data_IF_713775691037
#
_entry.id   IF_713775691037
#
_cell.length_a   1.000
_cell.length_b   1.000
_cell.length_c   1.000
_cell.angle_alpha   90.00
_cell.angle_beta   90.00
_cell.angle_gamma   90.00
#
_symmetry.space_group_name_H-M   'P 1'
#
loop_
_entity.id
_entity.type
_entity.pdbx_description
1 polymer ?
#
# COMPACT_ATOMS: atom_id res chain seq x y z
N UNK A 1 51.54 -34.22 5.45
CA UNK A 1 51.09 -33.78 7.09
C UNK A 1 50.12 -33.05 7.27
N UNK A 2 49.03 -34.23 7.64
CA UNK A 2 47.95 -33.42 8.13
C UNK A 2 47.92 -32.95 9.50
N UNK A 3 47.95 -31.48 9.78
CA UNK A 3 47.78 -30.80 11.07
C UNK A 3 46.86 -30.63 11.44
N UNK A 4 46.85 -31.71 13.12
CA UNK A 4 46.03 -32.00 13.70
C UNK A 4 45.43 -30.68 14.54
N UNK A 5 44.64 -30.23 13.71
CA UNK A 5 43.67 -28.88 14.55
C UNK A 5 43.06 -29.01 15.36
N UNK A 6 43.79 -28.41 16.96
CA UNK A 6 43.28 -29.28 18.28
C UNK A 6 41.74 -28.94 17.95
N UNK A 7 40.63 -29.62 18.35
CA UNK A 7 39.45 -29.72 18.53
C UNK A 7 38.81 -28.57 19.39
N UNK A 8 39.57 -28.25 20.28
CA UNK A 8 39.30 -26.68 20.63
C UNK A 8 39.47 -25.67 19.51
N UNK A 9 40.47 -25.62 18.97
CA UNK A 9 40.17 -24.45 17.98
C UNK A 9 39.18 -24.70 16.75
N UNK A 10 38.81 -25.67 16.12
CA UNK A 10 38.06 -26.06 15.53
C UNK A 10 36.38 -25.59 16.08
N UNK A 11 36.14 -26.15 17.30
CA UNK A 11 34.76 -25.49 17.79
C UNK A 11 35.05 -24.09 18.30
N UNK A 12 36.11 -23.47 18.32
CA UNK A 12 35.83 -21.89 18.25
C UNK A 12 36.03 -21.42 17.44
N UNK A 13 36.56 -21.84 16.39
CA UNK A 13 36.21 -21.48 14.71
C UNK A 13 34.87 -22.05 14.19
N UNK A 14 34.14 -23.10 14.62
CA UNK A 14 32.53 -23.04 14.27
C UNK A 14 31.87 -21.81 15.03
N UNK A 15 32.00 -21.85 16.16
CA UNK A 15 30.96 -21.12 17.01
C UNK A 15 31.48 -19.17 16.92
N UNK A 16 32.75 -18.73 16.13
CA UNK A 16 32.77 -17.56 15.51
C UNK A 16 31.84 -17.27 13.93
N UNK A 17 31.80 -18.16 13.78
CA UNK A 17 31.41 -18.26 12.43
C UNK A 17 29.83 -18.32 12.45
N UNK A 18 29.47 -19.19 13.80
CA UNK A 18 27.89 -19.46 13.76
C UNK A 18 27.57 -17.57 14.38
N UNK A 19 28.36 -17.38 15.16
CA UNK A 19 27.79 -15.63 15.80
C UNK A 19 28.13 -14.45 14.73
N UNK A 20 29.22 -14.56 13.76
CA UNK A 20 29.10 -13.80 12.64
C UNK A 20 28.41 -13.67 11.55
N UNK A 21 27.56 -14.99 11.67
CA UNK A 21 26.22 -15.48 10.65
C UNK A 21 25.01 -14.70 11.02
N UNK A 22 24.51 -14.85 12.40
CA UNK A 22 23.54 -14.12 13.08
C UNK A 22 23.99 -12.64 13.52
N UNK A 23 25.03 -11.97 13.24
CA UNK A 23 25.70 -10.62 13.19
C UNK A 23 25.07 -10.21 11.94
N UNK A 24 25.65 -10.92 10.68
CA UNK A 24 25.25 -10.54 9.26
C UNK A 24 23.53 -10.58 9.05
N UNK A 25 22.81 -11.73 9.79
CA UNK A 25 21.60 -11.32 9.44
C UNK A 25 20.76 -9.99 10.09
N UNK A 26 21.05 -9.69 11.37
CA UNK A 26 20.82 -8.93 12.22
C UNK A 26 20.95 -7.10 11.32
N UNK A 27 22.61 -7.23 10.81
CA UNK A 27 22.46 -6.16 9.80
C UNK A 27 22.25 -6.14 8.52
N UNK A 28 21.54 -7.12 7.99
CA UNK A 28 20.95 -7.03 6.66
C UNK A 28 19.56 -6.31 6.83
N UNK A 29 18.83 -6.42 7.70
CA UNK A 29 17.66 -5.54 7.95
C UNK A 29 17.53 -4.00 7.64
N UNK A 30 18.28 -3.36 8.79
CA UNK A 30 19.05 -2.09 8.89
C UNK A 30 18.87 -1.69 7.34
N UNK A 31 20.42 -2.07 7.04
CA UNK A 31 20.96 -2.01 5.20
C UNK A 31 19.84 -1.91 4.54
N UNK A 32 18.60 -2.87 4.37
CA UNK A 32 17.52 -3.17 3.89
C UNK A 32 16.70 -1.78 3.92
N UNK A 33 15.95 -1.31 4.45
CA UNK A 33 15.67 -0.25 5.02
C UNK A 33 15.96 1.05 4.58
N UNK A 34 17.62 0.91 4.85
CA UNK A 34 17.87 2.49 4.27
C UNK A 34 18.13 2.36 2.63
N UNK A 35 18.53 0.91 2.27
CA UNK A 35 18.50 0.91 0.94
C UNK A 35 16.60 1.51 0.49
N UNK A 36 15.62 0.63 1.03
CA UNK A 36 14.43 1.25 0.26
C UNK A 36 13.99 2.65 0.41
N UNK A 37 14.39 3.00 1.21
CA UNK A 37 14.24 4.90 1.62
C UNK A 37 15.36 4.99 0.94
N UNK A 38 16.61 5.12 0.51
CA UNK A 38 17.49 6.48 -0.50
C UNK A 38 16.72 5.48 -1.87
N UNK A 39 16.19 4.43 -2.42
CA UNK A 39 16.00 3.95 -3.93
C UNK A 39 14.68 4.36 -4.41
N UNK A 40 13.73 4.54 -3.37
CA UNK A 40 12.05 5.11 -3.00
C UNK A 40 11.08 3.57 -3.79
N UNK A 41 12.14 2.75 -3.72
CA UNK A 41 11.40 1.14 -4.53
C UNK A 41 10.23 0.76 -3.66
N UNK A 42 10.19 1.33 -2.81
CA UNK A 42 8.89 0.89 -1.42
C UNK A 42 7.74 1.61 -1.76
N UNK A 43 6.75 1.17 -2.71
CA UNK A 43 5.65 1.71 -3.48
C UNK A 43 4.22 1.84 -2.43
N UNK A 44 4.62 1.82 -0.78
CA UNK A 44 3.71 1.74 0.00
C UNK A 44 3.28 3.77 0.29
N UNK A 45 2.71 3.75 0.27
CA UNK A 45 1.84 5.46 0.22
C UNK A 45 2.53 5.83 1.15
N UNK A 46 2.91 6.67 1.82
CA UNK A 46 3.29 7.47 2.66
C UNK A 46 1.96 7.51 3.98
N UNK A 47 2.35 7.45 5.27
CA UNK A 47 1.22 7.69 6.36
C UNK A 47 0.73 8.89 6.10
N UNK A 48 0.00 9.53 7.90
CA UNK A 48 -0.46 10.37 7.88
C UNK A 48 0.81 11.74 7.63
N UNK A 49 0.39 12.66 6.70
CA UNK A 49 0.58 13.68 6.65
C UNK A 49 0.86 14.75 7.47
N UNK A 50 2.12 15.06 7.70
CA UNK A 50 2.83 16.07 9.28
C UNK A 50 2.96 17.76 8.48
N UNK A 51 2.63 17.96 7.45
CA UNK A 51 3.83 18.85 6.47
C UNK A 51 2.62 20.18 7.04
N UNK A 52 3.64 21.86 7.12
CA UNK A 52 2.40 22.74 6.33
C UNK A 52 1.22 22.50 5.58
N UNK A 53 0.37 22.73 5.93
CA UNK A 53 -0.63 22.78 4.96
C UNK A 53 -0.93 23.88 3.92
N UNK A 54 0.64 23.99 3.37
CA UNK A 54 0.49 25.35 2.39
C UNK A 54 1.04 24.78 1.10
N UNK A 55 -0.55 25.21 -0.08
CA UNK A 55 -0.74 24.92 -1.31
C UNK A 55 0.05 25.86 -2.43
N UNK A 56 0.74 24.70 -2.73
CA UNK A 56 1.80 25.33 -4.18
C UNK A 56 0.54 25.98 -5.62
N UNK A 57 0.49 27.10 -5.09
CA UNK A 57 -0.38 27.29 -6.40
C UNK A 57 0.63 27.81 -8.48
N UNK A 58 1.58 27.25 -7.99
CA UNK A 58 2.42 27.84 -9.20
C UNK A 58 2.74 26.04 -9.86
N UNK A 59 1.79 25.30 -9.59
CA UNK A 59 2.12 23.48 -9.94
C UNK A 59 0.79 23.08 -9.91
N UNK A 60 0.86 22.14 -10.99
CA UNK A 60 -0.22 21.30 -11.08
C UNK A 60 0.05 19.85 -10.85
N UNK A 61 -0.66 19.05 -10.67
CA UNK A 61 -0.06 17.74 -11.20
C UNK A 61 -1.63 16.88 -11.58
N UNK A 62 -1.47 15.80 -12.46
CA UNK A 62 -2.10 15.26 -12.90
C UNK A 62 -2.42 13.53 -12.09
N UNK A 63 -3.26 13.25 -11.69
CA UNK A 63 -4.03 11.86 -11.05
C UNK A 63 -4.98 11.42 -11.35
N UNK A 64 -4.35 10.46 -12.05
CA UNK A 64 -5.06 9.04 -12.43
C UNK A 64 -5.30 8.07 -11.57
N UNK A 65 -6.73 7.55 -11.73
CA UNK A 65 -7.61 6.71 -11.05
C UNK A 65 -7.67 5.58 -11.31
N UNK A 66 -7.09 4.16 -11.28
CA UNK A 66 -7.61 3.03 -12.17
C UNK A 66 -8.08 2.07 -11.14
N UNK A 67 -8.74 1.17 -11.47
CA UNK A 67 -9.19 0.07 -10.69
C UNK A 67 -8.77 -1.51 -11.35
N UNK A 68 -8.72 -2.21 -10.47
CA UNK A 68 -8.84 -3.55 -11.45
C UNK A 68 -9.25 -4.68 -10.18
N UNK A 69 -10.09 -5.50 -10.48
CA UNK A 69 -10.08 -6.60 -10.08
C UNK A 69 -9.28 -7.73 -10.15
N UNK A 70 -8.72 -8.46 -8.85
CA UNK A 70 -8.47 -9.94 -9.59
C UNK A 70 -9.71 -11.05 -10.26
N UNK A 71 -8.90 -12.27 -10.57
CA UNK A 71 -9.59 -13.14 -11.21
C UNK A 71 -10.61 -13.61 -10.87
N UNK A 72 -10.84 -13.78 -9.75
CA UNK A 72 -12.03 -14.35 -8.87
C UNK A 72 -12.84 -13.02 -7.87
N UNK A 73 -12.73 -12.24 -8.51
CA UNK A 73 -13.28 -10.86 -7.83
C UNK A 73 -14.41 -10.81 -8.82
N UNK A 74 -15.47 -10.89 -8.36
CA UNK A 74 -17.02 -10.57 -9.14
C UNK A 74 -17.56 -9.26 -8.81
N UNK A 75 -16.66 -8.43 -7.89
CA UNK A 75 -17.65 -7.08 -7.86
C UNK A 75 -17.53 -5.81 -9.33
N UNK A 76 -18.22 -5.23 -8.87
CA UNK A 76 -17.85 -3.92 -9.74
C UNK A 76 -16.98 -3.09 -8.59
N UNK A 77 -16.46 -2.59 -9.39
CA UNK A 77 -15.16 -1.79 -8.50
C UNK A 77 -14.99 -0.63 -9.64
N UNK A 78 -15.00 0.89 -9.33
CA UNK A 78 -14.44 1.99 -10.35
C UNK A 78 -14.36 3.04 -9.35
N UNK A 79 -13.55 3.71 -9.82
CA UNK A 79 -13.66 5.14 -9.50
C UNK A 79 -15.18 6.90 -10.27
N UNK A 80 -15.40 7.27 -9.39
CA UNK A 80 -16.48 7.96 -9.89
C UNK A 80 -15.47 9.09 -11.14
N UNK A 81 -14.24 9.36 -10.75
CA UNK A 81 -14.05 9.86 -12.07
C UNK A 81 -12.46 9.48 -12.46
N UNK A 82 -11.86 9.35 -14.05
CA UNK A 82 -10.68 8.63 -14.27
C UNK A 82 -9.40 9.42 -14.14
N UNK A 83 -9.69 11.01 -13.67
CA UNK A 83 -8.37 12.41 -13.31
C UNK A 83 -8.87 13.08 -12.64
N UNK A 84 -7.79 13.52 -11.80
CA UNK A 84 -7.82 14.69 -11.23
C UNK A 84 -6.94 15.80 -11.26
N UNK A 85 -6.73 17.10 -11.77
CA UNK A 85 -5.93 17.90 -11.70
C UNK A 85 -5.76 18.38 -10.34
N UNK A 86 -4.71 18.63 -9.71
CA UNK A 86 -4.47 18.88 -7.79
C UNK A 86 -2.81 19.70 -8.11
N UNK A 87 -3.11 20.27 -6.96
CA UNK A 87 -2.33 21.24 -7.03
C UNK A 87 -1.34 20.79 -5.31
N UNK A 88 0.03 20.16 -5.20
CA UNK A 88 0.58 19.84 -4.62
C UNK A 88 0.38 20.46 -2.90
N UNK A 89 0.07 19.85 -2.04
CA UNK A 89 -0.06 20.63 -0.22
C UNK A 89 -1.79 20.89 -0.31
N UNK A 90 -2.81 20.48 -1.55
CA UNK A 90 -4.21 20.80 -1.04
C UNK A 90 -4.48 19.62 -1.04
N UNK A 91 -5.44 19.70 -0.36
CA UNK A 91 -6.83 18.23 -0.19
C UNK A 91 -7.39 18.21 -1.08
N UNK A 92 -7.62 16.93 -1.46
CA UNK A 92 -8.39 16.57 -2.44
C UNK A 92 -9.22 15.01 -2.31
N UNK A 93 -10.26 14.91 -3.06
CA UNK A 93 -11.00 13.89 -2.55
C UNK A 93 -11.34 13.15 -3.72
N UNK A 94 -11.55 11.87 -4.23
CA UNK A 94 -12.13 11.13 -4.83
C UNK A 94 -12.66 9.82 -4.46
N UNK A 95 -13.76 9.45 -5.19
CA UNK A 95 -15.11 8.46 -4.20
C UNK A 95 -14.59 7.30 -5.70
N UNK A 96 -14.64 6.05 -4.68
CA UNK A 96 -14.84 4.53 -5.25
C UNK A 96 -15.92 4.16 -5.17
N UNK A 97 -16.87 3.71 -6.59
CA UNK A 97 -17.66 3.08 -5.70
C UNK A 97 -17.70 1.63 -6.05
N UNK A 98 -17.97 0.57 -5.00
CA UNK A 98 -18.45 -1.01 -4.85
C UNK A 98 -19.69 -1.26 -5.28
N UNK A 99 -19.86 -2.28 -5.29
CA UNK A 99 -21.14 -2.84 -6.03
C UNK A 99 -20.53 -4.59 -5.59
N UNK A 100 -21.55 -5.37 -4.69
CA UNK A 100 -21.29 -7.07 -4.90
C UNK A 100 -22.36 -7.04 -5.77
N UNK A 101 -22.38 -7.73 -6.99
CA UNK A 101 -23.84 -8.27 -8.30
C UNK A 101 -24.11 -9.83 -7.58
N UNK A 102 -23.12 -10.40 -6.28
CA UNK A 102 -23.61 -11.66 -6.55
C UNK A 102 -24.98 -11.47 -5.48
N UNK A 103 -24.97 -12.74 -5.06
CA UNK A 103 -26.42 -13.45 -4.29
C UNK A 103 -25.71 -14.17 -2.76
N UNK A 104 -24.79 -13.80 -2.72
CA UNK A 104 -24.17 -13.61 -0.92
C UNK A 104 -23.10 -13.03 -0.51
N UNK A 105 -22.72 -12.86 0.39
CA UNK A 105 -22.59 -11.42 1.62
C UNK A 105 -20.92 -12.69 0.94
N UNK A 106 -19.87 -11.16 0.86
CA UNK A 106 -18.40 -11.49 0.65
C UNK A 106 -17.75 -10.38 1.63
N UNK A 107 -16.61 -10.72 1.54
CA UNK A 107 -15.46 -9.99 2.10
C UNK A 107 -14.46 -9.49 0.73
N UNK A 108 -13.90 -8.50 0.74
CA UNK A 108 -12.84 -7.71 -0.05
C UNK A 108 -12.20 -6.95 0.47
N UNK A 109 -10.91 -6.72 -0.21
CA UNK A 109 -9.58 -6.16 0.26
C UNK A 109 -9.33 -5.31 -1.08
N UNK A 110 -9.18 -3.95 -0.43
CA UNK A 110 -8.31 -3.11 -1.89
C UNK A 110 -7.19 -2.76 -1.24
N UNK A 111 -6.40 -3.13 -2.97
CA UNK A 111 -4.50 -2.68 -2.62
C UNK A 111 -4.36 -2.18 -3.61
N UNK A 112 -3.54 -0.33 -3.08
CA UNK A 112 -3.27 0.33 -3.64
C UNK A 112 -1.97 0.12 -4.10
N UNK A 113 -1.88 0.92 -5.36
CA UNK A 113 -0.42 1.02 -5.89
C UNK A 113 0.18 2.37 -6.47
N UNK A 114 1.20 3.10 -6.94
CA UNK A 114 1.47 4.26 -6.88
C UNK A 114 1.94 4.22 -7.98
N UNK A 115 2.09 4.70 -9.05
CA UNK A 115 2.96 5.17 -10.22
C UNK A 115 3.58 6.37 -10.19
N UNK A 116 4.94 7.10 -10.81
CA UNK A 116 5.92 6.22 -10.56
C UNK A 116 5.99 5.96 -9.12
N UNK A 117 6.79 5.03 -9.13
CA UNK A 117 7.46 4.47 -7.56
C UNK A 117 8.01 5.81 -6.71
N UNK A 118 9.16 6.16 -7.25
CA UNK A 118 9.38 7.43 -6.62
C UNK A 118 8.93 8.46 -6.01
N UNK A 119 7.30 8.28 -6.67
CA UNK A 119 6.55 9.39 -6.06
C UNK A 119 5.48 8.84 -5.25
N UNK A 120 5.69 7.66 -4.67
CA UNK A 120 4.91 7.13 -4.07
C UNK A 120 5.20 7.57 -2.28
N UNK A 121 6.19 7.97 -2.08
CA UNK A 121 6.50 8.56 -0.57
C UNK A 121 5.89 10.23 -0.59
N UNK A 122 5.37 10.71 -1.39
CA UNK A 122 4.82 12.31 -1.47
C UNK A 122 3.55 12.11 -1.81
N UNK A 123 3.04 10.65 -1.83
CA UNK A 123 1.03 10.85 -1.58
C UNK A 123 0.81 10.54 -0.21
N UNK A 124 0.14 11.29 0.22
CA UNK A 124 -0.41 10.65 1.85
C UNK A 124 -2.15 10.79 1.50
N UNK A 125 -2.37 9.59 2.15
CA UNK A 125 -3.86 9.48 2.13
C UNK A 125 -4.28 9.90 3.70
N UNK A 126 -5.07 11.30 3.60
CA UNK A 126 -5.55 11.63 4.92
C UNK A 126 -6.75 11.21 5.43
N UNK A 127 -7.60 10.20 4.90
CA UNK A 127 -8.72 9.57 5.12
C UNK A 127 -8.85 8.74 5.01
N UNK A 128 -8.61 7.58 5.55
CA UNK A 128 -9.02 6.14 4.86
C UNK A 128 -10.08 5.45 5.27
N UNK A 129 -11.16 5.43 4.57
CA UNK A 129 -12.53 4.70 4.62
C UNK A 129 -12.18 3.61 4.52
N UNK A 130 -11.53 2.88 5.59
CA UNK A 130 -11.33 1.05 5.79
C UNK A 130 -10.91 0.48 4.08
N UNK A 131 -10.31 0.55 3.49
CA UNK A 131 -9.55 -0.36 2.21
C UNK A 131 -8.79 -1.77 2.87
N UNK A 132 -8.99 -1.59 4.73
CA UNK A 132 -8.85 -2.86 4.79
C UNK A 132 -9.42 -4.45 4.81
N UNK A 133 -10.86 -4.17 4.70
CA UNK A 133 -11.71 -4.74 4.51
C UNK A 133 -13.18 -4.43 4.51
N UNK A 134 -13.38 -4.93 3.04
CA UNK A 134 -15.15 -4.77 3.61
C UNK A 134 -15.46 -5.89 2.99
N UNK A 135 -17.20 -6.11 3.74
CA UNK A 135 -18.16 -6.69 3.64
C UNK A 135 -19.52 -6.14 3.18
N UNK A 136 -19.62 -6.97 1.94
CA UNK A 136 -21.16 -6.02 1.50
C UNK A 136 -21.64 -7.38 1.41
N UNK A 137 -23.38 -7.06 1.42
CA UNK A 137 -24.29 -8.03 1.36
C UNK A 137 -24.98 -8.37 0.01
N UNK A 138 -25.76 -9.76 -0.66
CA UNK A 138 -25.87 -9.32 -1.69
C UNK A 138 -26.67 -8.58 -2.14
N UNK A 139 -26.41 -7.50 -3.41
CA UNK A 139 -26.66 -6.61 -4.23
C UNK A 139 -26.50 -5.26 -3.48
N UNK A 140 -25.63 -5.37 -2.27
CA UNK A 140 -24.98 -4.05 -1.92
C UNK A 140 -23.81 -3.19 -2.35
N UNK A 141 -24.35 -1.99 -2.46
CA UNK A 141 -23.47 -0.94 -3.34
C UNK A 141 -23.14 0.23 -2.36
N UNK A 142 -21.51 0.99 -2.42
CA UNK A 142 -21.50 1.42 -1.31
C UNK A 142 -20.47 2.43 -2.07
N UNK A 143 -20.59 3.84 -1.58
CA UNK A 143 -19.43 5.07 -2.17
C UNK A 143 -18.28 4.95 -1.11
N UNK A 144 -17.35 4.96 -1.29
CA UNK A 144 -15.95 5.02 -0.67
C UNK A 144 -15.44 6.08 -0.89
N UNK A 145 -15.71 7.63 -0.05
CA UNK A 145 -14.63 9.02 -0.66
C UNK A 145 -13.28 8.49 -0.06
N UNK A 146 -12.59 8.88 -0.78
CA UNK A 146 -11.00 9.02 -0.33
C UNK A 146 -10.52 10.12 -0.35
N UNK A 147 -9.76 11.15 0.65
CA UNK A 147 -8.77 11.95 0.77
C UNK A 147 -7.48 11.82 0.88
N UNK A 148 -7.00 13.03 0.16
CA UNK A 148 -5.57 12.16 -0.21
C UNK A 148 -4.81 13.99 -0.62
N UNK A 149 -3.51 14.34 -0.01
CA UNK A 149 -2.51 15.19 -0.39
C UNK A 149 -1.20 14.95 -1.11
N UNK A 150 -0.54 15.28 -2.32
CA UNK A 150 0.24 15.11 -2.85
C UNK A 150 1.03 15.92 -2.43
N UNK A 151 1.91 15.54 -2.00
CA UNK A 151 3.29 16.53 -1.03
C UNK A 151 3.90 17.68 -2.13
N UNK A 152 4.14 18.80 -2.07
CA UNK A 152 5.25 20.02 -2.04
C UNK A 152 6.38 19.40 -2.51
N UNK A 153 7.25 18.64 -1.88
CA UNK A 153 8.63 18.49 -2.20
C UNK A 153 8.23 16.85 -3.05
N UNK A 154 7.32 16.38 -3.61
CA UNK A 154 7.69 15.76 -4.63
C UNK A 154 8.52 16.34 -5.53
N UNK A 155 9.20 15.21 -6.45
CA UNK A 155 10.24 15.90 -7.66
C UNK A 155 9.55 16.95 -8.68
N UNK A 156 9.84 17.93 -9.19
CA UNK A 156 9.24 18.98 -10.61
C UNK A 156 9.25 17.91 -11.48
N UNK A 157 9.80 17.18 -11.77
CA UNK A 157 9.98 16.18 -13.32
C UNK A 157 8.42 15.49 -12.94
N UNK A 158 7.66 15.23 -11.64
CA UNK A 158 6.97 14.29 -11.72
C UNK A 158 5.63 15.17 -11.67
N UNK A 159 4.86 15.15 -12.92
CA UNK A 159 3.57 15.96 -13.72
C UNK A 159 2.24 15.27 -13.61
N UNK A 160 2.72 13.46 -13.45
CA UNK A 160 1.38 12.87 -13.52
C UNK A 160 1.90 11.38 -12.42
N UNK A 161 0.53 11.26 -12.05
CA UNK A 161 0.95 10.32 -10.88
C UNK A 161 -0.55 8.88 -11.22
N UNK A 162 -0.06 8.02 -11.60
CA UNK A 162 -1.34 6.84 -11.53
C UNK A 162 -1.96 6.31 -9.88
N UNK A 163 -2.79 6.38 -9.14
CA UNK A 163 -2.64 5.43 -8.62
C UNK A 163 -4.06 4.42 -8.55
N UNK A 164 -3.55 3.22 -8.60
CA UNK A 164 -4.50 2.01 -8.79
C UNK A 164 -4.51 1.31 -7.86
N UNK A 165 -5.94 0.50 -7.65
CA UNK A 165 -6.37 -0.25 -6.59
C UNK A 165 -6.87 -1.59 -7.24
N UNK A 166 -6.22 -2.72 -6.84
CA UNK A 166 -6.70 -4.06 -7.25
C UNK A 166 -7.08 -4.58 -6.04
N UNK A 167 -8.49 -5.11 -6.55
CA UNK A 167 -9.67 -5.81 -5.61
C UNK A 167 -9.77 -7.19 -5.01
N UNK A 168 -9.24 -7.91 -4.37
CA UNK A 168 -9.28 -9.30 -4.15
C UNK A 168 -10.24 -9.59 -3.05
N UNK A 169 -10.98 -10.52 -3.68
CA UNK A 169 -11.83 -11.68 -3.01
C UNK A 169 -11.00 -12.46 -1.28
N UNK A 170 -11.72 -12.14 -0.36
CA UNK A 170 -11.15 -12.84 0.47
C UNK A 170 -11.83 -13.43 1.51
N UNK A 171 -12.70 -13.64 1.27
CA UNK A 171 -14.24 -14.30 2.00
C UNK A 171 -14.05 -15.48 2.65
N UNK A 172 -12.69 -16.61 1.82
CA UNK A 172 -12.22 -17.31 2.29
C UNK A 172 -11.12 -17.41 3.40
N UNK A 173 -10.47 -16.09 3.44
CA UNK A 173 -9.84 -16.05 4.97
C UNK A 173 -10.72 -15.18 6.09
N UNK A 174 -11.77 -14.66 5.48
CA UNK A 174 -12.14 -13.24 6.37
C UNK A 174 -14.05 -13.60 6.20
N UNK A 175 -13.93 -14.94 6.52
CA UNK A 175 -15.72 -14.93 6.05
C UNK A 175 -16.74 -14.06 6.81
N UNK A 176 -17.50 -13.24 5.84
CA UNK A 176 -18.67 -12.49 6.53
C UNK A 176 -19.65 -13.02 7.83
N UNK A 177 -19.07 -12.02 9.30
CA UNK A 177 -20.20 -12.59 10.20
C UNK A 177 -21.82 -12.58 9.45
N UNK A 178 -22.35 -13.86 9.80
CA UNK A 178 -23.96 -13.73 9.20
C UNK A 178 -24.35 -13.09 10.71
N UNK A 179 -25.21 -11.51 9.81
CA UNK A 179 -25.68 -11.15 11.38
C UNK A 179 -27.19 -11.74 10.93
N UNK A 180 -26.80 -12.69 12.08
CA UNK A 180 -28.31 -13.40 12.84
C UNK A 180 -29.75 -12.28 12.98
N UNK A 181 -30.41 -12.58 11.83
CA UNK A 181 -31.74 -11.89 12.08
C UNK A 181 -32.76 -12.45 12.55
N UNK A 182 -32.04 -13.02 13.91
CA UNK A 182 -33.12 -13.41 14.83
C UNK A 182 -33.99 -12.11 15.56
N UNK A 183 -34.72 -11.78 15.14
CA UNK A 183 -35.85 -11.16 16.00
C UNK A 183 -37.18 -11.02 14.69
#
# INVERSE_FOLDING_TARGET
>A
MADSISLKKLVTRLLLVVVAMFIFGFALVPIYDVMCKAFGINGKTAGQYEGEQTVDESRQVRVQFLSTNSVDMPWDFYPKGDELVVRPGAVNEMVFVVHNPTNRPMSAQAVPSIAPSNAAAYFHKTECFCFTQQVLQPGERIEMPMRFIVDRDMPKEVKHLTLSYTLFDITARHPPVALNTDR
#
